data_IF_234739506860
#
_entry.id   IF_234739506860
#
_cell.length_a   1.000
_cell.length_b   1.000
_cell.length_c   1.000
_cell.angle_alpha   90.00
_cell.angle_beta   90.00
_cell.angle_gamma   90.00
#
_symmetry.space_group_name_H-M   'P 1'
#
loop_
_entity.id
_entity.type
_entity.pdbx_description
1 polymer ?
#
# COMPACT_ATOMS: atom_id res chain seq x y z
N UNK A 1 -9.18 13.15 12.45
CA UNK A 1 -10.73 12.99 11.20
C UNK A 1 -11.43 11.83 12.23
N UNK A 2 -10.73 10.43 11.91
CA UNK A 2 -11.75 9.46 13.04
C UNK A 2 -12.66 9.92 13.94
N UNK A 3 -12.10 10.19 14.73
CA UNK A 3 -12.15 10.28 16.38
C UNK A 3 -12.76 11.96 16.85
N UNK A 4 -12.14 12.55 16.29
CA UNK A 4 -12.62 14.52 16.36
C UNK A 4 -13.99 14.72 16.49
N UNK A 5 -14.76 15.02 17.57
CA UNK A 5 -16.50 15.13 17.45
C UNK A 5 -16.54 16.28 16.76
N UNK A 6 -15.84 17.72 16.66
CA UNK A 6 -16.41 18.70 16.38
C UNK A 6 -16.20 18.84 14.82
N UNK A 7 -17.18 18.99 13.69
CA UNK A 7 -16.95 19.31 12.41
C UNK A 7 -16.00 20.23 12.27
N UNK A 8 -16.05 21.70 12.66
CA UNK A 8 -15.40 22.58 12.77
C UNK A 8 -13.86 22.60 12.87
N UNK A 9 -13.63 21.47 13.46
CA UNK A 9 -12.39 20.87 13.96
C UNK A 9 -12.09 20.13 12.77
N UNK A 10 -12.41 19.13 12.28
CA UNK A 10 -12.62 18.26 11.47
C UNK A 10 -12.38 19.19 9.95
N UNK A 11 -13.18 19.78 9.67
CA UNK A 11 -13.03 21.01 8.76
C UNK A 11 -11.39 21.59 8.39
N UNK A 12 -11.52 22.57 9.85
CA UNK A 12 -9.87 23.17 9.60
C UNK A 12 -8.66 22.28 9.31
N UNK A 13 -8.72 20.94 10.03
CA UNK A 13 -7.64 19.63 9.56
C UNK A 13 -7.70 19.00 8.32
N UNK A 14 -8.57 19.13 7.50
CA UNK A 14 -9.28 18.88 6.20
C UNK A 14 -8.67 19.79 5.27
N UNK A 15 -8.98 20.68 5.69
CA UNK A 15 -8.64 22.08 4.65
C UNK A 15 -7.00 22.26 4.77
N UNK A 16 -6.29 22.12 5.83
CA UNK A 16 -5.18 22.16 5.94
C UNK A 16 -4.25 21.24 5.39
N UNK A 17 -4.66 20.00 5.35
CA UNK A 17 -4.47 18.55 4.65
C UNK A 17 -4.50 18.59 3.69
N UNK A 18 -5.05 18.98 2.42
CA UNK A 18 -5.51 19.13 1.21
C UNK A 18 -4.62 20.47 0.80
N UNK A 19 -4.13 21.17 1.54
CA UNK A 19 -3.43 22.66 0.65
C UNK A 19 -2.22 22.39 1.09
N UNK A 20 -1.42 21.56 1.58
CA UNK A 20 0.25 21.18 1.80
C UNK A 20 0.57 21.28 1.18
N UNK A 21 1.78 22.00 1.20
CA UNK A 21 3.09 22.59 -0.12
C UNK A 21 2.34 23.17 -1.30
N UNK A 22 1.13 23.91 -1.28
CA UNK A 22 0.55 25.09 -2.09
C UNK A 22 0.84 26.17 -2.22
N UNK A 23 1.66 26.80 -0.89
CA UNK A 23 1.71 28.39 -0.86
C UNK A 23 2.94 28.54 -0.12
N UNK A 24 3.17 29.94 -0.42
CA UNK A 24 4.46 30.22 -0.54
C UNK A 24 5.53 30.04 -0.71
N UNK A 25 6.47 29.66 0.26
CA UNK A 25 7.82 28.64 -0.04
C UNK A 25 8.04 27.31 -0.38
N UNK A 26 6.57 27.05 -0.22
CA UNK A 26 6.80 25.56 -0.12
C UNK A 26 5.77 25.24 -1.62
N UNK A 27 5.18 25.74 -2.09
CA UNK A 27 4.78 25.70 -3.18
C UNK A 27 5.32 25.05 -3.85
N UNK A 28 4.62 23.33 -4.61
CA UNK A 28 4.78 22.54 -5.40
C UNK A 28 4.35 22.81 -7.14
N UNK A 29 3.39 24.10 -7.04
CA UNK A 29 2.46 24.05 -7.81
C UNK A 29 3.28 24.80 -9.26
N UNK A 30 4.40 25.31 -9.40
CA UNK A 30 4.89 25.82 -10.20
C UNK A 30 6.25 24.66 -10.71
N UNK A 31 6.32 23.82 -9.46
CA UNK A 31 7.63 22.78 -10.13
C UNK A 31 6.78 21.68 -10.62
N UNK A 32 5.53 21.52 -10.62
CA UNK A 32 4.61 20.21 -11.18
C UNK A 32 4.14 20.85 -12.35
N UNK A 33 4.21 21.79 -12.64
CA UNK A 33 4.22 22.51 -13.98
C UNK A 33 5.33 22.45 -14.77
N UNK A 34 6.23 22.72 -14.20
CA UNK A 34 7.77 22.33 -14.80
C UNK A 34 8.04 20.89 -14.87
N UNK A 35 7.82 19.72 -14.16
CA UNK A 35 8.07 18.66 -14.45
C UNK A 35 7.39 18.05 -15.52
N UNK A 36 6.00 18.34 -15.55
CA UNK A 36 5.00 17.74 -16.87
C UNK A 36 5.30 18.58 -18.17
N UNK A 37 6.05 19.72 -18.15
CA UNK A 37 6.49 20.04 -19.38
C UNK A 37 7.65 19.44 -20.42
N UNK A 38 8.91 19.51 -18.91
CA UNK A 38 10.00 18.50 -19.13
C UNK A 38 9.63 17.23 -19.30
N UNK A 39 8.82 16.05 -19.02
CA UNK A 39 7.90 14.98 -19.13
C UNK A 39 7.35 14.91 -21.11
N UNK A 40 6.88 15.84 -20.91
CA UNK A 40 6.19 16.05 -22.28
C UNK A 40 7.92 16.07 -22.69
N UNK A 41 8.77 16.81 -23.26
CA UNK A 41 9.42 17.46 -23.89
C UNK A 41 10.73 16.22 -24.05
N UNK A 42 10.87 15.37 -22.99
CA UNK A 42 11.92 14.12 -22.92
C UNK A 42 11.49 13.32 -24.11
N UNK A 43 10.09 12.90 -23.35
CA UNK A 43 9.58 11.82 -24.09
C UNK A 43 9.14 12.30 -25.88
N UNK A 44 8.71 13.39 -26.18
CA UNK A 44 8.79 13.72 -27.65
C UNK A 44 10.39 13.48 -28.25
N UNK A 45 11.26 13.47 -27.57
CA UNK A 45 12.99 13.83 -27.81
C UNK A 45 13.00 12.34 -28.21
N UNK A 46 12.38 11.26 -27.61
CA UNK A 46 12.37 9.96 -27.82
C UNK A 46 11.76 8.97 -29.18
N UNK A 47 10.97 10.07 -29.62
CA UNK A 47 9.69 10.26 -30.55
C UNK A 47 8.18 8.98 -30.26
N UNK A 48 8.38 9.42 -28.77
CA UNK A 48 6.91 8.85 -27.94
C UNK A 48 6.27 10.20 -28.17
N UNK A 49 4.47 9.80 -28.31
CA UNK A 49 3.38 11.02 -28.68
C UNK A 49 3.43 11.46 -27.24
N UNK A 50 3.70 10.90 -26.26
CA UNK A 50 3.46 11.15 -24.70
C UNK A 50 3.92 10.91 -23.60
N UNK A 51 4.18 11.07 -22.63
CA UNK A 51 4.96 10.65 -21.56
C UNK A 51 4.40 9.03 -21.05
N UNK A 52 2.64 9.04 -20.91
CA UNK A 52 2.43 8.14 -20.39
C UNK A 52 2.91 6.35 -21.54
N UNK A 53 3.14 6.82 -23.14
CA UNK A 53 3.16 6.24 -23.77
C UNK A 53 4.91 5.57 -23.93
N UNK A 54 5.82 6.70 -23.33
CA UNK A 54 7.13 6.60 -22.95
C UNK A 54 7.53 5.55 -21.68
N UNK A 55 6.67 5.72 -20.64
CA UNK A 55 6.31 4.77 -19.62
C UNK A 55 5.56 4.10 -19.19
N UNK A 56 5.18 3.48 -20.32
CA UNK A 56 4.35 2.09 -20.39
C UNK A 56 5.41 1.19 -21.54
N UNK A 57 6.76 1.75 -22.24
CA UNK A 57 7.04 0.85 -23.07
C UNK A 57 7.64 -0.35 -22.18
N UNK A 58 8.22 0.09 -21.20
CA UNK A 58 8.73 -1.18 -19.88
C UNK A 58 7.75 -1.62 -19.21
N UNK A 59 6.54 -1.43 -19.63
CA UNK A 59 4.90 -2.09 -18.50
C UNK A 59 4.74 -3.58 -19.38
N UNK A 60 4.07 -4.03 -18.62
CA UNK A 60 2.93 -4.78 -18.45
C UNK A 60 2.20 -4.46 -19.67
N UNK A 61 1.45 -3.81 -19.04
CA UNK A 61 0.16 -2.99 -20.35
C UNK A 61 0.57 -2.38 -21.29
N UNK A 62 -0.31 -2.86 -22.21
CA UNK A 62 0.08 -2.50 -23.66
C UNK A 62 0.07 -1.40 -24.16
N UNK A 63 -0.81 -0.42 -23.46
CA UNK A 63 -0.78 0.78 -24.00
C UNK A 63 -1.94 1.82 -23.08
N UNK A 64 -2.34 2.45 -23.27
CA UNK A 64 -2.93 4.02 -22.43
C UNK A 64 -4.39 2.84 -22.46
N UNK A 65 -4.94 2.98 -23.92
CA UNK A 65 -6.26 2.39 -23.74
C UNK A 65 -6.32 0.79 -22.44
N UNK A 66 -5.76 0.05 -23.08
CA UNK A 66 -5.73 -0.79 -21.65
C UNK A 66 -5.84 -0.59 -20.35
N UNK A 67 -4.98 0.05 -20.05
CA UNK A 67 -5.16 0.67 -18.82
C UNK A 67 -6.68 1.55 -18.52
N UNK A 68 -6.71 2.29 -19.56
CA UNK A 68 -8.05 3.20 -19.42
C UNK A 68 -8.75 2.65 -19.51
N UNK A 69 -9.06 0.62 -20.00
CA UNK A 69 -9.75 -0.14 -19.71
C UNK A 69 -10.26 -0.64 -18.56
N UNK A 70 -9.14 -0.84 -18.27
CA UNK A 70 -9.36 -1.59 -16.65
C UNK A 70 -10.03 -0.50 -15.38
N UNK A 71 -9.94 0.66 -15.69
CA UNK A 71 -10.00 1.58 -15.04
C UNK A 71 -11.48 1.58 -15.19
N UNK A 72 -12.10 1.60 -16.56
CA UNK A 72 -13.54 1.78 -16.79
C UNK A 72 -14.57 0.34 -16.57
N UNK A 73 -13.82 -0.50 -16.38
CA UNK A 73 -14.69 -2.16 -16.19
C UNK A 73 -14.41 -1.88 -14.30
N UNK A 74 -13.31 -1.44 -13.58
CA UNK A 74 -13.50 -1.24 -12.12
C UNK A 74 -14.41 0.05 -12.15
N UNK A 75 -14.38 0.87 -12.55
CA UNK A 75 -15.51 1.84 -12.19
C UNK A 75 -16.56 1.40 -12.24
N UNK A 76 -17.31 1.28 -13.55
CA UNK A 76 -18.78 0.75 -13.54
C UNK A 76 -19.08 -0.23 -12.50
N UNK A 77 -18.43 -0.70 -12.08
CA UNK A 77 -18.81 -1.57 -11.13
C UNK A 77 -18.72 -1.05 -9.52
N UNK A 78 -17.77 -0.21 -9.20
CA UNK A 78 -17.63 0.46 -8.09
C UNK A 78 -18.22 1.38 -7.79
N UNK A 79 -18.87 2.06 -8.92
CA UNK A 79 -19.53 3.90 -8.60
C UNK A 79 -21.07 3.64 -8.56
N UNK A 80 -21.55 2.38 -8.72
CA UNK A 80 -23.28 2.40 -8.05
C UNK A 80 -22.64 1.66 -6.85
N UNK A 81 -21.89 0.93 -6.51
CA UNK A 81 -21.59 0.84 -4.57
C UNK A 81 -21.38 1.57 -3.73
N UNK A 82 -20.41 2.61 -4.20
CA UNK A 82 -20.10 4.12 -3.61
C UNK A 82 -21.16 4.76 -3.56
N UNK A 83 -21.82 5.07 -4.11
CA UNK A 83 -23.07 5.68 -4.11
C UNK A 83 -24.18 5.43 -2.89
N UNK A 84 -24.39 3.84 -2.84
CA UNK A 84 -25.42 3.43 -1.77
C UNK A 84 -24.32 3.44 -0.68
N UNK A 85 -22.98 3.16 -0.63
CA UNK A 85 -22.20 3.23 0.38
C UNK A 85 -22.35 4.94 1.29
N UNK A 86 -22.55 6.15 0.31
CA UNK A 86 -22.19 6.85 0.77
C UNK A 86 -23.83 7.70 1.65
N UNK A 87 -24.73 7.32 0.58
CA UNK A 87 -26.61 7.01 1.07
C UNK A 87 -26.66 6.38 2.39
N UNK A 88 -26.16 4.75 2.67
CA UNK A 88 -26.10 4.36 4.05
C UNK A 88 -25.23 5.02 5.29
N UNK A 89 -24.30 5.73 4.74
CA UNK A 89 -23.64 6.82 5.45
C UNK A 89 -24.21 8.02 6.09
N UNK A 90 -24.89 8.89 4.98
CA UNK A 90 -25.84 10.00 5.30
C UNK A 90 -27.25 9.82 6.39
N UNK A 91 -27.44 8.50 5.78
CA UNK A 91 -28.45 8.23 6.41
C UNK A 91 -28.23 7.59 8.00
N UNK A 92 -27.15 6.92 8.56
CA UNK A 92 -26.41 6.54 9.82
C UNK A 92 -26.38 8.21 10.81
N UNK A 93 -25.68 8.65 9.63
CA UNK A 93 -25.25 10.58 10.36
C UNK A 93 -26.62 11.04 10.90
N UNK A 94 -27.91 11.36 9.74
CA UNK A 94 -28.63 11.30 10.04
C UNK A 94 -29.65 11.11 11.63
N UNK A 95 -29.62 9.82 11.32
CA UNK A 95 -30.41 8.77 12.46
C UNK A 95 -29.41 9.25 13.86
N UNK A 96 -28.10 9.44 13.72
CA UNK A 96 -27.43 10.03 14.82
C UNK A 96 -27.29 11.11 15.35
N UNK A 97 -28.54 12.24 14.44
CA UNK A 97 -28.75 13.90 14.46
C UNK A 97 -27.77 14.32 14.21
N UNK A 98 -26.95 14.19 13.10
CA UNK A 98 -26.71 15.16 11.99
C UNK A 98 -27.28 15.35 11.14
N UNK A 99 -27.37 17.08 11.08
CA UNK A 99 -28.04 18.11 10.22
C UNK A 99 -27.08 18.28 8.97
N UNK A 100 -28.34 18.32 8.10
CA UNK A 100 -26.98 18.63 6.84
C UNK A 100 -26.98 17.24 5.61
N UNK A 101 -26.15 18.04 4.99
CA UNK A 101 -25.31 16.70 4.04
C UNK A 101 -23.99 16.85 4.56
N UNK A 102 -23.52 15.41 4.40
CA UNK A 102 -22.25 15.24 4.72
C UNK A 102 -21.21 15.89 3.74
N UNK A 103 -20.09 16.33 4.62
CA UNK A 103 -18.93 17.12 3.84
C UNK A 103 -17.73 16.70 3.88
N UNK A 104 -17.20 16.11 2.72
CA UNK A 104 -15.62 15.44 3.20
C UNK A 104 -14.95 15.55 3.90
N UNK A 105 -14.63 16.21 5.26
CA UNK A 105 -14.13 16.48 6.28
C UNK A 105 -15.16 15.51 7.51
N UNK A 106 -16.36 14.93 7.03
CA UNK A 106 -17.14 14.68 8.18
C UNK A 106 -17.20 12.82 7.68
N UNK A 107 -16.41 12.11 6.26
CA UNK A 107 -16.93 11.01 5.64
C UNK A 107 -16.44 10.55 6.74
N UNK A 108 -14.81 10.89 6.73
CA UNK A 108 -14.10 9.84 7.88
C UNK A 108 -14.80 9.47 8.97
N UNK A 109 -14.90 10.48 9.62
CA UNK A 109 -15.43 10.49 11.32
C UNK A 109 -16.76 9.84 10.70
N UNK A 110 -18.10 9.79 10.60
CA UNK A 110 -18.96 9.09 10.01
C UNK A 110 -18.91 7.42 9.65
N UNK A 111 -17.98 7.45 8.67
CA UNK A 111 -17.86 5.80 8.69
C UNK A 111 -17.19 5.11 9.56
N UNK A 112 -16.29 6.04 10.48
CA UNK A 112 -16.04 5.03 11.93
C UNK A 112 -16.72 4.84 12.44
N UNK A 113 -18.31 5.45 12.94
CA UNK A 113 -18.67 5.42 13.79
C UNK A 113 -19.60 4.60 12.86
N UNK A 114 -20.26 4.59 12.02
CA UNK A 114 -20.77 3.25 10.96
C UNK A 114 -20.24 2.04 11.46
N UNK A 115 -18.67 1.93 11.23
CA UNK A 115 -17.85 0.91 11.25
C UNK A 115 -18.12 0.17 12.85
N UNK A 116 -17.95 1.12 13.68
CA UNK A 116 -18.31 0.63 15.59
C UNK A 116 -19.54 0.28 15.76
N UNK A 117 -20.60 0.78 15.02
CA UNK A 117 -21.89 0.41 15.10
C UNK A 117 -22.02 -0.85 14.32
N UNK A 118 -21.49 -1.29 13.17
CA UNK A 118 -22.03 -2.63 12.50
C UNK A 118 -21.55 -3.74 12.91
N UNK A 119 -20.18 -3.23 13.02
CA UNK A 119 -19.35 -4.34 13.40
C UNK A 119 -19.53 -4.56 15.46
N UNK A 120 -19.22 -3.65 15.78
CA UNK A 120 -19.01 -4.06 17.33
C UNK A 120 -17.68 -4.46 17.54
N UNK A 121 -16.96 -3.69 17.26
CA UNK A 121 -15.14 -3.74 17.58
C UNK A 121 -15.09 -1.59 17.68
N UNK A 122 -13.66 -1.97 18.56
CA UNK A 122 -13.38 -0.88 18.70
C UNK A 122 -11.59 -0.76 18.61
N UNK A 123 -11.55 -0.38 17.15
CA UNK A 123 -10.17 -0.20 16.58
C UNK A 123 -9.14 -0.07 17.78
N UNK A 124 -9.08 0.72 18.40
CA UNK A 124 -8.10 1.19 19.63
C UNK A 124 -8.32 -0.19 20.63
N UNK A 125 -9.37 -0.75 20.97
CA UNK A 125 -9.33 -1.62 21.27
C UNK A 125 -8.38 -3.43 21.07
N UNK A 126 -8.35 -3.29 20.04
CA UNK A 126 -7.51 -4.32 19.21
C UNK A 126 -6.32 -4.16 19.03
N UNK A 127 -5.95 -3.03 19.46
CA UNK A 127 -4.47 -2.40 19.45
C UNK A 127 -3.38 -3.55 20.58
N UNK A 128 -3.90 -3.57 21.47
CA UNK A 128 -3.29 -4.66 22.64
C UNK A 128 -2.52 -6.30 21.74
N UNK A 129 -3.59 -6.46 21.16
CA UNK A 129 -3.23 -8.21 20.22
C UNK A 129 -2.37 -8.05 19.30
N UNK A 130 -2.13 -6.65 18.57
CA UNK A 130 -1.25 -6.42 17.69
C UNK A 130 0.16 -5.55 18.41
N UNK A 131 0.99 -6.35 19.07
CA UNK A 131 2.58 -6.09 19.11
C UNK A 131 3.15 -6.19 18.32
N UNK A 132 4.14 -5.15 18.25
CA UNK A 132 5.04 -5.29 16.92
C UNK A 132 5.83 -6.77 16.80
N UNK A 133 6.66 -6.83 18.37
CA UNK A 133 7.46 -8.29 18.26
C UNK A 133 6.16 -9.67 17.80
N UNK A 134 5.17 -9.49 18.42
CA UNK A 134 4.46 -10.49 18.16
C UNK A 134 3.85 -10.64 16.35
N UNK A 135 3.45 -9.67 16.04
CA UNK A 135 3.38 -9.50 14.66
C UNK A 135 4.46 -9.65 13.68
N UNK A 136 5.62 -9.77 13.72
CA UNK A 136 6.78 -9.93 13.54
C UNK A 136 7.07 -11.57 13.34
N UNK A 137 6.37 -12.40 14.84
CA UNK A 137 6.93 -13.87 14.63
C UNK A 137 5.75 -14.07 14.25
N UNK A 138 4.78 -13.95 14.13
CA UNK A 138 3.54 -14.59 12.96
C UNK A 138 4.42 -14.69 11.57
N UNK A 139 4.37 -13.00 11.10
CA UNK A 139 5.40 -12.91 9.78
C UNK A 139 6.06 -13.73 9.21
N UNK A 140 7.16 -13.72 10.08
CA UNK A 140 8.13 -14.66 9.81
C UNK A 140 7.87 -16.24 9.98
N UNK A 141 7.11 -16.54 10.82
CA UNK A 141 6.01 -18.09 10.75
C UNK A 141 5.80 -18.29 9.60
N UNK A 142 5.05 -17.03 8.90
CA UNK A 142 4.35 -17.79 7.51
C UNK A 142 5.58 -17.77 6.44
N UNK A 143 6.12 -16.84 6.50
CA UNK A 143 7.94 -16.69 5.42
C UNK A 143 8.03 -18.24 5.39
N UNK A 144 8.54 -19.13 6.77
CA UNK A 144 9.05 -19.98 6.96
C UNK A 144 7.78 -20.99 6.66
N UNK A 145 6.86 -21.01 7.10
CA UNK A 145 5.57 -21.62 6.11
C UNK A 145 5.82 -21.97 4.85
N UNK A 146 5.41 -20.94 4.06
CA UNK A 146 5.46 -20.61 2.69
C UNK A 146 6.79 -20.63 1.83
N UNK A 147 7.60 -20.01 2.36
CA UNK A 147 9.29 -19.81 1.67
C UNK A 147 10.27 -20.66 2.10
N UNK A 148 10.04 -21.13 3.35
CA UNK A 148 11.17 -22.42 3.83
C UNK A 148 12.72 -21.79 4.36
N UNK A 149 12.22 -20.07 4.80
CA UNK A 149 12.92 -19.33 5.24
C UNK A 149 12.84 -18.56 6.87
N UNK A 150 14.37 -18.71 6.71
CA UNK A 150 14.24 -18.40 8.82
C UNK A 150 14.74 -17.25 8.74
N UNK A 151 14.29 -16.65 9.89
CA UNK A 151 14.31 -14.74 9.64
C UNK A 151 14.33 -14.57 11.36
N UNK A 152 16.08 -14.37 11.76
CA UNK A 152 17.27 -14.45 12.87
C UNK A 152 17.20 -12.75 13.17
N UNK A 153 16.63 -12.36 13.98
CA UNK A 153 17.34 -10.84 14.20
C UNK A 153 18.66 -10.61 14.67
N UNK A 154 19.65 -9.67 14.24
CA UNK A 154 21.53 -10.14 14.68
C UNK A 154 21.62 -8.88 14.80
N UNK A 155 20.75 -7.37 15.48
CA UNK A 155 21.01 -6.33 15.40
C UNK A 155 22.32 -5.48 15.70
N UNK A 156 23.65 -6.68 16.08
CA UNK A 156 25.17 -6.00 16.17
C UNK A 156 25.80 -6.49 14.72
N UNK A 157 25.21 -7.24 13.78
CA UNK A 157 25.45 -7.68 12.81
C UNK A 157 26.08 -6.73 11.27
N UNK A 158 25.10 -5.12 11.84
CA UNK A 158 24.98 -4.46 10.66
C UNK A 158 25.28 -3.12 11.52
N UNK A 159 25.83 -1.88 11.07
CA UNK A 159 25.62 -0.60 11.38
C UNK A 159 23.78 0.05 11.32
N UNK A 160 23.66 0.41 12.32
CA UNK A 160 22.22 0.85 12.18
C UNK A 160 22.29 2.76 12.46
N UNK A 161 21.52 2.90 11.94
CA UNK A 161 21.47 4.86 11.91
C UNK A 161 20.30 5.33 12.93
N UNK A 162 19.58 4.63 13.05
CA UNK A 162 18.88 5.01 14.51
C UNK A 162 18.31 3.98 15.75
N UNK A 163 18.51 4.03 16.88
CA UNK A 163 18.27 2.96 17.97
C UNK A 163 17.10 2.14 17.58
N UNK A 164 15.84 2.63 17.20
CA UNK A 164 14.53 1.94 17.31
C UNK A 164 14.77 0.92 15.52
N UNK A 165 15.99 1.08 14.96
CA UNK A 165 16.14 0.24 13.47
C UNK A 165 16.29 -1.19 14.00
N UNK A 166 15.99 -2.23 13.51
CA UNK A 166 16.04 -3.65 13.76
C UNK A 166 17.26 -4.60 12.45
N UNK A 167 17.48 -5.28 12.70
CA UNK A 167 18.77 -5.97 11.52
C UNK A 167 18.00 -7.44 11.74
N UNK A 168 17.63 -8.15 10.82
CA UNK A 168 16.93 -9.54 10.66
C UNK A 168 18.15 -9.99 9.31
N UNK A 169 18.90 -11.63 9.87
CA UNK A 169 19.47 -12.22 8.64
C UNK A 169 18.22 -13.18 8.25
N UNK A 170 18.23 -13.43 7.02
CA UNK A 170 17.31 -14.53 6.30
C UNK A 170 18.08 -15.71 6.19
N UNK A 171 17.71 -16.97 6.66
CA UNK A 171 18.18 -18.38 6.28
C UNK A 171 17.46 -19.10 5.71
N UNK A 172 17.81 -19.52 4.95
CA UNK A 172 17.29 -21.22 4.02
C UNK A 172 17.22 -22.04 5.51
N UNK A 173 16.04 -22.60 5.56
CA UNK A 173 15.64 -23.31 6.72
C UNK A 173 16.42 -24.94 6.55
N UNK A 174 16.27 -25.50 5.11
CA UNK A 174 16.73 -26.82 5.18
C UNK A 174 18.37 -26.52 5.41
N UNK A 175 19.30 -26.03 4.50
CA UNK A 175 20.13 -25.92 4.66
C UNK A 175 21.33 -24.97 5.64
N UNK A 176 20.52 -23.95 6.26
CA UNK A 176 20.89 -23.19 7.29
C UNK A 176 21.61 -21.91 6.72
N UNK A 177 21.60 -21.93 5.03
CA UNK A 177 23.04 -21.14 4.72
C UNK A 177 22.25 -19.37 4.75
N UNK A 178 22.77 -18.55 5.20
CA UNK A 178 22.59 -17.30 5.10
C UNK A 178 22.21 -16.92 3.48
N UNK A 179 21.43 -16.33 3.35
CA UNK A 179 20.75 -16.00 2.00
C UNK A 179 20.32 -14.77 1.65
N UNK A 180 19.69 -13.70 2.74
CA UNK A 180 19.98 -12.29 2.95
C UNK A 180 19.47 -11.62 4.01
N UNK A 181 19.51 -10.47 4.30
CA UNK A 181 19.18 -9.26 5.09
C UNK A 181 18.31 -8.61 5.33
N UNK A 182 17.86 -7.81 6.05
CA UNK A 182 17.12 -6.69 6.05
C UNK A 182 16.91 -5.93 6.87
N UNK A 183 17.05 -4.52 7.10
CA UNK A 183 16.40 -3.66 7.94
C UNK A 183 15.27 -3.32 7.96
N UNK A 184 14.85 -3.12 9.42
CA UNK A 184 13.14 -2.46 9.49
C UNK A 184 13.23 -0.91 10.19
N UNK A 185 13.06 -0.32 9.78
CA UNK A 185 12.63 1.31 10.28
C UNK A 185 11.38 1.04 10.58
N UNK A 186 10.47 0.98 12.05
CA UNK A 186 9.18 1.04 11.96
C UNK A 186 8.25 1.98 12.54
N UNK A 187 9.00 3.08 12.87
CA UNK A 187 8.21 3.84 13.70
C UNK A 187 8.47 5.29 12.87
N UNK A 188 6.96 6.10 13.17
CA UNK A 188 7.15 7.25 12.65
C UNK A 188 8.16 8.29 13.38
N UNK A 189 8.80 9.77 12.87
CA UNK A 189 9.36 10.37 13.04
C UNK A 189 9.73 11.54 12.63
N UNK A 190 8.54 12.18 12.67
CA UNK A 190 7.79 13.77 12.37
C UNK A 190 9.16 14.52 12.18
N UNK A 191 9.31 14.88 10.61
CA UNK A 191 10.71 15.91 10.67
C UNK A 191 11.82 15.47 9.48
N UNK A 192 12.55 14.17 10.76
CA UNK A 192 13.35 13.51 10.74
C UNK A 192 13.14 12.62 9.34
N UNK A 193 12.31 12.04 9.29
CA UNK A 193 11.39 10.66 8.45
C UNK A 193 10.46 11.13 7.37
N UNK A 194 10.69 10.52 6.44
CA UNK A 194 9.63 10.74 5.33
C UNK A 194 8.35 10.20 5.73
N UNK A 195 6.93 10.66 5.58
CA UNK A 195 5.60 9.45 5.54
C UNK A 195 5.38 8.94 4.73
N UNK A 196 4.76 7.95 5.01
CA UNK A 196 4.57 6.47 3.81
C UNK A 196 4.91 4.99 4.54
N UNK A 197 5.05 4.20 3.75
CA UNK A 197 5.63 3.13 3.93
C UNK A 197 6.46 2.73 2.61
N UNK A 198 7.53 2.30 3.14
CA UNK A 198 8.33 1.80 1.42
C UNK A 198 9.51 0.39 1.28
N UNK A 199 9.37 -0.10 0.79
CA UNK A 199 10.37 -0.88 0.42
C UNK A 199 12.12 0.10 -0.30
N UNK A 200 12.82 -0.38 0.05
CA UNK A 200 14.06 -0.36 -0.74
C UNK A 200 15.19 -1.04 -0.82
N UNK A 201 16.06 -1.04 -1.50
CA UNK A 201 17.24 -2.03 -1.84
C UNK A 201 18.48 -1.52 -0.91
N UNK A 202 18.72 -2.47 -0.23
CA UNK A 202 20.13 -1.65 0.11
C UNK A 202 21.52 -2.76 -0.76
N UNK A 203 21.23 -3.46 -1.43
CA UNK A 203 22.05 -4.48 -2.03
C UNK A 203 21.29 -5.38 -2.59
N UNK A 204 21.74 -5.35 -3.89
CA UNK A 204 21.06 -6.28 -4.88
C UNK A 204 22.23 -7.57 -4.86
N UNK A 205 21.38 -8.90 -5.38
CA UNK A 205 22.06 -9.75 -5.37
C UNK A 205 22.73 -9.96 -6.47
N UNK A 206 24.31 -10.30 -6.26
CA UNK A 206 25.00 -10.68 -7.70
C UNK A 206 26.23 -11.74 -7.10
N UNK A 207 26.40 -12.18 -8.57
CA UNK A 207 27.28 -13.37 -8.83
C UNK A 207 28.56 -12.63 -8.85
N UNK A 208 28.35 -11.50 -9.90
CA UNK A 208 29.19 -10.97 -10.43
C UNK A 208 30.33 -9.79 -9.34
N UNK A 209 29.38 -9.34 -8.57
CA UNK A 209 30.16 -8.87 -7.34
C UNK A 209 30.35 -9.72 -5.96
N UNK A 210 29.48 -10.83 -6.10
CA UNK A 210 29.53 -11.68 -4.72
C UNK A 210 28.81 -10.92 -3.43
N UNK A 211 27.35 -9.94 -4.06
CA UNK A 211 26.97 -9.60 -3.03
C UNK A 211 25.66 -10.70 -2.90
N UNK A 212 24.94 -10.60 -1.36
CA UNK A 212 23.50 -11.22 -1.20
C UNK A 212 22.84 -9.94 -0.54
N UNK A 213 21.13 -10.34 -1.05
CA UNK A 213 20.70 -8.64 -1.09
C UNK A 213 20.51 -8.79 0.37
N UNK A 214 20.15 -7.47 0.17
CA UNK A 214 19.72 -6.35 1.58
C UNK A 214 19.07 -5.36 1.05
N UNK A 215 17.57 -5.33 1.89
CA UNK A 215 16.45 -5.10 2.23
C UNK A 215 16.34 -3.46 3.37
N UNK A 216 16.10 -2.77 3.06
CA UNK A 216 14.86 -1.90 3.60
C UNK A 216 13.90 -2.06 3.84
N UNK A 217 13.21 -1.90 5.01
CA UNK A 217 11.50 -2.10 5.20
C UNK A 217 11.42 -0.85 5.90
N UNK A 218 10.63 0.19 5.38
CA UNK A 218 10.61 1.49 6.27
C UNK A 218 8.51 1.69 6.36
N UNK A 219 8.56 1.75 7.89
CA UNK A 219 7.13 2.29 8.16
C UNK A 219 6.86 3.22 8.76
N UNK A 220 6.19 3.58 8.91
CA UNK A 220 5.42 5.11 9.60
C UNK A 220 4.71 4.54 10.80
N UNK A 221 4.57 3.36 11.58
CA UNK A 221 3.33 2.80 12.75
C UNK A 221 4.11 3.60 13.96
N UNK A 222 2.72 3.45 14.99
CA UNK A 222 2.74 4.24 15.92
C UNK A 222 3.82 3.56 16.77
N UNK A 223 4.93 4.87 17.58
CA UNK A 223 5.69 4.35 18.27
C UNK A 223 5.25 3.51 19.58
N UNK A 224 6.95 3.02 20.59
CA UNK A 224 6.49 2.29 21.58
C UNK A 224 5.96 3.62 22.67
N UNK A 225 5.02 3.26 23.97
CA UNK A 225 4.14 4.43 24.62
C UNK A 225 4.64 3.70 26.22
N UNK A 226 5.72 4.44 26.64
CA UNK A 226 6.64 4.10 28.08
C UNK A 226 7.27 3.02 27.92
N UNK A 227 6.91 1.96 28.89
CA UNK A 227 7.39 0.66 28.86
C UNK A 227 6.70 -0.23 28.13
N UNK A 228 5.30 0.08 27.39
CA UNK A 228 4.58 -0.77 26.41
C UNK A 228 5.39 -1.24 25.00
N UNK A 229 5.39 -2.41 24.30
CA UNK A 229 5.76 -2.41 23.23
C UNK A 229 4.84 -1.37 21.79
N UNK A 230 5.60 -1.31 21.31
CA UNK A 230 4.50 -0.73 20.13
C UNK A 230 3.34 -1.19 19.79
N UNK A 231 2.00 -0.87 20.06
CA UNK A 231 1.05 -1.28 19.85
C UNK A 231 -0.19 -1.20 18.46
N UNK A 232 0.15 -2.00 17.70
CA UNK A 232 0.15 -1.31 15.79
C UNK A 232 -2.10 -1.58 16.07
N UNK A 233 -2.54 -0.88 15.22
CA UNK A 233 -3.80 -1.23 14.31
C UNK A 233 -3.61 -2.28 13.21
N UNK A 234 -4.63 -2.75 13.12
CA UNK A 234 -4.65 -4.15 12.10
C UNK A 234 -4.04 -3.01 10.39
N UNK A 235 -4.31 -2.08 9.82
CA UNK A 235 -3.81 -1.03 8.82
C UNK A 235 -2.54 -0.96 9.24
N UNK A 236 -2.09 -1.00 10.40
CA UNK A 236 -0.46 -1.08 10.46
C UNK A 236 0.21 -1.79 10.16
N UNK A 237 -0.47 -2.96 10.85
CA UNK A 237 -0.25 -4.65 10.81
C UNK A 237 0.25 -5.10 9.32
N UNK A 238 -1.22 -4.75 8.10
CA UNK A 238 -1.10 -4.78 7.14
C UNK A 238 0.40 -4.08 5.90
N UNK A 239 0.43 -2.57 7.04
CA UNK A 239 1.16 -2.04 5.98
C UNK A 239 2.30 -2.94 6.04
N UNK A 240 2.66 -3.65 6.84
CA UNK A 240 3.58 -3.94 7.55
C UNK A 240 4.22 -5.33 6.73
N UNK A 241 2.57 -6.12 6.29
CA UNK A 241 2.66 -7.06 5.44
C UNK A 241 3.20 -6.91 3.87
N UNK A 242 2.45 -5.56 3.52
CA UNK A 242 2.69 -5.30 2.23
C UNK A 242 3.98 -5.12 2.09
N UNK A 243 4.98 -4.03 2.86
CA UNK A 243 6.50 -3.81 2.76
C UNK A 243 7.46 -4.86 2.97
N UNK A 244 6.73 -6.06 3.70
CA UNK A 244 7.83 -7.15 3.75
C UNK A 244 7.24 -8.17 2.54
N UNK A 245 6.35 -8.00 1.96
CA UNK A 245 6.53 -8.33 0.14
C UNK A 245 6.93 -8.30 -0.35
N UNK A 246 7.06 -6.79 -0.89
CA UNK A 246 8.65 -6.85 -1.79
C UNK A 246 9.97 -6.91 -1.14
N UNK A 247 10.22 -7.16 -0.01
CA UNK A 247 11.32 -7.50 1.34
C UNK A 247 11.72 -8.99 0.62
N UNK A 248 10.62 -9.48 0.39
CA UNK A 248 10.50 -11.20 0.40
C UNK A 248 10.97 -10.94 -1.55
N UNK A 249 10.54 -10.35 -2.34
CA UNK A 249 11.01 -10.36 -3.60
C UNK A 249 12.12 -10.24 -3.71
N UNK A 250 12.97 -9.11 -3.15
CA UNK A 250 14.06 -8.93 -3.16
C UNK A 250 15.12 -10.07 -2.72
N UNK A 251 14.98 -10.53 -1.54
CA UNK A 251 15.54 -11.08 -0.75
C UNK A 251 15.55 -12.76 -1.24
N UNK A 252 14.54 -13.11 -1.75
CA UNK A 252 14.03 -14.53 -2.21
C UNK A 252 14.63 -15.01 -3.53
N UNK A 253 15.08 -13.65 -4.30
CA UNK A 253 15.67 -14.08 -6.28
C UNK A 253 16.42 -15.20 -5.97
N UNK A 254 16.64 -15.56 -7.28
CA UNK A 254 17.78 -16.49 -7.17
C UNK A 254 18.21 -16.34 -8.52
N UNK A 255 17.98 -15.15 -9.13
CA UNK A 255 18.65 -14.21 -10.23
C UNK A 255 20.23 -14.16 -9.72
N UNK A 256 20.98 -14.31 -10.48
CA UNK A 256 22.49 -14.10 -9.72
C UNK A 256 22.80 -13.16 -10.65
N UNK A 257 22.21 -12.64 -11.83
CA UNK A 257 22.54 -10.80 -12.65
C UNK A 257 22.06 -9.32 -11.55
N UNK A 258 22.72 -9.10 -11.13
CA UNK A 258 22.17 -7.58 -10.23
C UNK A 258 21.56 -6.85 -11.21
N UNK A 259 21.52 -6.71 -12.49
CA UNK A 259 20.67 -5.70 -13.21
C UNK A 259 19.17 -6.35 -13.62
N UNK A 260 19.24 -7.66 -13.09
CA UNK A 260 17.51 -8.25 -13.06
C UNK A 260 17.59 -8.92 -11.84
N UNK A 261 17.75 -8.62 -10.77
CA UNK A 261 17.62 -9.65 -9.66
C UNK A 261 16.84 -9.08 -8.39
N UNK A 262 16.31 -9.53 -8.17
CA UNK A 262 15.32 -8.92 -7.26
C UNK A 262 13.89 -8.46 -7.53
N UNK A 263 13.93 -7.32 -7.24
CA UNK A 263 12.81 -6.36 -7.78
C UNK A 263 13.31 -5.51 -9.02
N UNK A 264 14.58 -5.49 -9.69
CA UNK A 264 15.15 -4.88 -11.07
C UNK A 264 14.90 -5.47 -12.10
N UNK A 265 14.32 -4.47 -12.76
CA UNK A 265 13.80 -5.12 -14.68
C UNK A 265 12.38 -5.98 -13.96
N UNK A 266 12.20 -5.81 -12.78
CA UNK A 266 10.28 -6.44 -12.68
C UNK A 266 9.20 -4.88 -13.58
N UNK A 267 8.63 -5.27 -14.73
CA UNK A 267 7.65 -4.30 -15.05
C UNK A 267 6.71 -3.59 -13.97
N UNK A 268 7.21 -2.25 -13.98
CA UNK A 268 6.54 -1.68 -12.74
C UNK A 268 4.90 -1.95 -12.35
N UNK A 269 4.37 -2.39 -13.29
CA UNK A 269 2.62 -2.81 -12.99
C UNK A 269 2.14 -3.93 -12.87
N UNK A 270 3.92 -5.28 -12.34
CA UNK A 270 3.62 -6.03 -11.26
C UNK A 270 4.64 -6.26 -9.98
N UNK A 271 5.20 -4.70 -9.95
CA UNK A 271 6.28 -4.88 -8.18
C UNK A 271 5.23 -5.50 -7.44
N UNK A 272 3.84 -4.69 -7.15
CA UNK A 272 3.17 -4.34 -6.14
C UNK A 272 2.17 -6.54 -6.06
N UNK A 273 2.47 -7.33 -6.90
CA UNK A 273 1.68 -8.22 -6.87
C UNK A 273 2.27 -8.70 -5.18
N UNK A 274 3.35 -9.08 -4.76
CA UNK A 274 4.55 -9.78 -3.81
C UNK A 274 3.74 -9.03 -2.51
N UNK A 275 3.41 -7.66 -2.13
CA UNK A 275 3.23 -6.96 -1.38
C UNK A 275 1.44 -7.05 -1.11
N UNK A 276 0.90 -6.63 -2.33
CA UNK A 276 -0.75 -7.04 -1.36
C UNK A 276 -1.03 -8.32 -1.74
N UNK A 277 -0.30 -9.34 -1.96
CA UNK A 277 -0.20 -10.97 -2.06
C UNK A 277 0.06 -11.16 -0.45
N UNK A 278 1.17 -10.44 0.49
CA UNK A 278 1.09 -10.73 1.83
C UNK A 278 -0.13 -10.02 2.52
N UNK A 279 -0.66 -9.10 2.47
CA UNK A 279 -1.40 -8.40 3.27
C UNK A 279 -2.82 -9.72 3.21
N UNK A 280 -2.99 -10.63 2.31
CA UNK A 280 -4.00 -11.55 2.28
C UNK A 280 -4.05 -12.38 3.66
N UNK A 281 -2.59 -12.70 4.02
CA UNK A 281 -2.85 -13.68 5.39
C UNK A 281 -3.43 -13.04 6.45
N UNK A 282 -3.34 -11.42 6.68
CA UNK A 282 -4.11 -11.03 7.55
C UNK A 282 -5.42 -11.19 8.10
N UNK A 283 -5.75 -11.87 6.81
CA UNK A 283 -7.33 -12.49 7.12
C UNK A 283 -7.48 -13.59 7.15
N UNK A 284 -6.92 -14.79 7.14
CA UNK A 284 -6.73 -15.80 7.01
C UNK A 284 -5.88 -16.17 9.27
N UNK A 285 -7.24 -17.09 9.50
CA UNK A 285 -8.10 -17.10 10.50
C UNK A 285 -6.20 -18.11 11.55
N UNK A 286 -6.05 -18.94 10.91
CA UNK A 286 -4.51 -20.04 11.57
C UNK A 286 -3.82 -19.14 11.84
N UNK A 287 -3.29 -18.13 10.92
CA UNK A 287 -2.15 -16.93 10.43
C UNK A 287 -2.22 -15.84 12.00
N UNK A 288 -3.56 -15.11 12.08
CA UNK A 288 -3.92 -14.35 12.85
C UNK A 288 -4.08 -14.89 14.27
N UNK A 289 -4.27 -16.18 14.51
CA UNK A 289 -4.50 -17.06 15.55
C UNK A 289 -2.96 -17.10 15.97
N UNK A 290 -2.28 -17.37 15.51
CA UNK A 290 -0.71 -17.62 15.55
C UNK A 290 0.47 -16.48 16.54
N UNK A 291 0.16 -15.31 16.11
CA UNK A 291 0.56 -14.19 16.86
C UNK A 291 -0.48 -12.88 17.90
N UNK A 292 -1.78 -13.10 17.47
CA UNK A 292 -2.68 -12.02 17.47
C UNK A 292 -3.21 -12.37 19.41
N UNK A 293 -2.31 -12.13 20.25
CA UNK A 293 -2.58 -12.41 21.60
C UNK A 293 -2.38 -10.88 22.48
N UNK A 294 -3.00 -11.11 23.86
CA UNK A 294 -2.95 -9.93 24.20
C UNK A 294 -1.13 -9.66 24.66
N UNK A 295 -0.84 -8.78 24.63
CA UNK A 295 0.39 -8.06 25.46
C UNK A 295 0.77 -8.46 26.48
N UNK A 296 -0.23 -8.01 27.47
CA UNK A 296 -0.12 -8.70 29.06
C UNK A 296 -0.46 -10.07 29.70
N UNK A 297 -1.84 -9.83 28.58
CA UNK A 297 -1.99 -11.42 28.86
C UNK A 297 -1.64 -12.67 28.72
N UNK A 298 -2.02 -12.29 27.41
CA UNK A 298 -1.33 -14.00 26.55
C UNK A 298 -2.50 -14.35 25.59
N UNK A 299 -3.38 -13.97 26.23
CA UNK A 299 -4.75 -14.57 25.77
C UNK A 299 -4.84 -13.97 24.18
N UNK A 300 -5.70 -15.08 23.51
CA UNK A 300 -5.48 -14.76 22.22
C UNK A 300 -7.00 -13.74 21.59
N UNK A 301 -6.51 -13.21 20.56
CA UNK A 301 -8.23 -12.17 20.15
C UNK A 301 -9.36 -13.25 20.03
N UNK A 302 -10.10 -12.84 20.51
CA UNK A 302 -11.46 -13.40 20.72
C UNK A 302 -12.06 -13.94 18.59
N UNK A 303 -12.68 -15.09 19.07
CA UNK A 303 -12.87 -15.55 17.27
C UNK A 303 -13.90 -14.57 16.79
N UNK A 304 -14.90 -14.29 18.08
CA UNK A 304 -16.04 -13.29 17.33
C UNK A 304 -15.31 -11.69 16.70
N UNK A 305 -14.57 -11.62 17.33
CA UNK A 305 -13.82 -10.24 17.18
C UNK A 305 -12.73 -10.03 16.03
N UNK A 306 -12.41 -11.90 15.82
CA UNK A 306 -11.85 -11.93 14.41
C UNK A 306 -12.81 -11.96 12.87
N UNK A 307 -14.23 -12.72 13.34
CA UNK A 307 -15.33 -12.67 12.39
C UNK A 307 -15.63 -10.89 11.28
N UNK A 308 -15.82 -10.09 12.96
CA UNK A 308 -15.81 -9.27 12.54
C UNK A 308 -14.85 -7.92 11.83
N UNK A 309 -13.59 -8.40 12.12
CA UNK A 309 -12.52 -7.53 11.20
C UNK A 309 -12.74 -8.16 9.78
N UNK A 310 -12.83 -9.62 9.44
CA UNK A 310 -13.23 -10.30 8.13
C UNK A 310 -14.04 -9.47 7.65
N UNK A 311 -15.03 -9.40 8.04
CA UNK A 311 -16.66 -8.75 7.80
C UNK A 311 -16.38 -7.51 7.36
N UNK A 312 -15.20 -6.70 8.55
CA UNK A 312 -15.50 -5.25 7.99
C UNK A 312 -14.34 -4.96 6.38
N UNK A 313 -13.45 -5.81 6.11
CA UNK A 313 -12.57 -6.05 5.14
C UNK A 313 -13.23 -5.19 3.95
N UNK A 314 -14.67 -5.56 3.86
CA UNK A 314 -14.83 -5.23 2.40
C UNK A 314 -16.10 -3.53 2.63
N UNK A 315 -16.07 -3.38 3.78
CA UNK A 315 -16.60 -2.23 4.38
C UNK A 315 -16.18 -1.14 3.37
N UNK A 316 -17.11 -0.24 3.17
CA UNK A 316 -16.59 1.32 2.21
C UNK A 316 -15.92 1.08 0.97
N UNK A 317 -15.84 -0.59 0.46
CA UNK A 317 -14.19 -0.82 -0.51
C UNK A 317 -14.89 -0.15 -1.65
N UNK A 318 -16.06 0.18 -1.93
CA UNK A 318 -16.32 0.65 -3.33
C UNK A 318 -16.02 2.19 -3.24
N UNK A 319 -16.35 2.94 -1.85
CA UNK A 319 -15.61 4.39 -1.39
C UNK A 319 -14.00 4.53 -2.30
N UNK A 320 -13.64 3.46 -1.17
CA UNK A 320 -11.83 3.33 -1.68
C UNK A 320 -11.58 2.62 -3.01
N UNK A 321 -12.31 2.10 -3.75
CA UNK A 321 -12.05 1.80 -5.20
C UNK A 321 -11.68 3.11 -5.82
N UNK A 322 -12.97 3.94 -5.78
CA UNK A 322 -13.17 5.06 -6.64
C UNK A 322 -11.87 5.94 -6.38
N UNK A 323 -11.43 5.91 -5.03
CA UNK A 323 -10.70 7.15 -4.94
C UNK A 323 -9.12 6.41 -5.33
N UNK A 324 -8.86 4.87 -5.46
CA UNK A 324 -7.82 4.89 -6.48
C UNK A 324 -7.86 4.74 -7.69
N UNK A 325 -8.87 4.58 -8.01
CA UNK A 325 -9.25 4.87 -9.72
C UNK A 325 -8.98 6.27 -9.71
N UNK A 326 -9.56 6.69 -9.46
CA UNK A 326 -9.04 8.29 -9.44
C UNK A 326 -7.68 8.82 -9.66
N UNK A 327 -6.85 8.64 -8.50
CA UNK A 327 -5.67 8.86 -8.51
C UNK A 327 -4.64 8.52 -9.72
N UNK A 328 -4.76 7.18 -9.81
CA UNK A 328 -4.76 6.38 -11.17
C UNK A 328 -5.31 7.16 -13.03
N UNK A 329 -6.29 7.20 -12.92
CA UNK A 329 -6.78 7.91 -14.02
C UNK A 329 -5.98 9.83 -13.96
N UNK A 330 -6.45 10.03 -12.90
CA UNK A 330 -5.68 11.35 -12.98
C UNK A 330 -4.50 11.50 -13.18
N UNK A 331 -3.33 10.81 -13.06
CA UNK A 331 -1.37 10.27 -13.59
C UNK A 331 -1.87 10.09 -14.79
N UNK A 332 -2.60 9.49 -15.57
CA UNK A 332 -2.79 8.95 -16.70
C UNK A 332 -3.05 10.21 -17.47
N UNK A 333 -4.26 10.75 -17.13
CA UNK A 333 -4.81 12.16 -18.16
C UNK A 333 -2.97 13.09 -17.97
N UNK A 334 -3.02 13.44 -17.17
CA UNK A 334 -1.75 14.08 -16.80
C UNK A 334 -0.40 14.17 -17.69
N UNK A 335 -0.15 12.50 -18.12
CA UNK A 335 0.99 12.63 -19.04
C UNK A 335 0.34 11.80 -19.90
N UNK A 336 -0.83 11.84 -20.55
CA UNK A 336 -1.30 11.57 -21.95
C UNK A 336 -1.69 12.67 -22.82
N UNK A 337 -3.06 13.10 -22.42
CA UNK A 337 -3.44 13.95 -23.12
C UNK A 337 -3.32 15.24 -22.36
N UNK A 338 -3.32 16.00 -21.28
CA UNK A 338 -3.24 17.03 -20.76
C UNK A 338 -2.07 17.77 -21.23
N UNK A 339 -2.08 18.86 -21.85
CA UNK A 339 -1.24 20.06 -22.60
C UNK A 339 -0.36 21.05 -21.43
N UNK A 340 0.87 20.72 -20.69
CA UNK A 340 1.42 21.57 -19.99
C UNK A 340 1.41 23.06 -20.26
N UNK A 341 1.57 23.39 -21.90
CA UNK A 341 1.61 24.62 -22.36
C UNK A 341 0.33 25.33 -22.77
N UNK A 342 -0.39 24.69 -22.49
CA UNK A 342 -2.22 24.62 -23.11
C UNK A 342 -2.76 25.70 -21.70
N UNK A 343 -4.00 26.56 -22.13
CA UNK A 343 -5.03 27.32 -21.17
C UNK A 343 -5.50 26.46 -20.12
N UNK A 344 -5.71 25.21 -20.02
CA UNK A 344 -5.95 24.36 -19.32
C UNK A 344 -4.59 24.70 -17.80
N UNK A 345 -5.48 24.19 -17.32
CA UNK A 345 -4.15 24.25 -15.87
C UNK A 345 -3.78 22.48 -15.11
N UNK A 346 -3.11 22.04 -14.82
CA UNK A 346 -3.29 20.81 -13.82
C UNK A 346 -4.24 20.65 -12.75
N UNK A 347 -5.10 21.90 -11.96
CA UNK A 347 -5.90 21.81 -11.31
C UNK A 347 -7.40 21.92 -11.92
N UNK A 348 -7.09 22.57 -13.50
CA UNK A 348 -8.26 22.14 -13.94
C UNK A 348 -8.74 20.52 -13.93
N UNK A 349 -7.63 19.81 -14.68
CA UNK A 349 -7.68 18.96 -14.97
C UNK A 349 -7.89 17.69 -13.79
N UNK A 350 -7.39 18.15 -12.32
CA UNK A 350 -7.73 17.60 -11.00
C UNK A 350 -9.35 17.83 -10.74
N UNK A 351 -9.81 18.67 -10.99
CA UNK A 351 -11.56 19.38 -10.67
C UNK A 351 -12.13 18.56 -11.70
N UNK A 352 -11.80 18.12 -13.07
CA UNK A 352 -12.33 17.41 -13.71
C UNK A 352 -12.63 15.88 -13.61
N UNK A 353 -11.41 15.07 -13.33
CA UNK A 353 -11.18 14.09 -12.88
C UNK A 353 -11.97 13.76 -11.54
N UNK A 354 -11.72 14.96 -10.54
CA UNK A 354 -12.56 14.97 -9.18
C UNK A 354 -14.16 14.38 -9.48
N UNK A 355 -14.43 15.01 -10.14
CA UNK A 355 -15.93 15.21 -10.50
C UNK A 355 -16.40 13.91 -11.53
N UNK A 356 -15.63 13.52 -12.05
CA UNK A 356 -16.05 11.85 -12.56
C UNK A 356 -15.88 11.12 -11.27
N UNK A 357 -14.67 10.99 -10.94
CA UNK A 357 -14.54 9.65 -9.90
C UNK A 357 -15.34 9.65 -8.62
N UNK A 358 -15.31 10.86 -7.93
CA UNK A 358 -15.51 11.45 -6.35
C UNK A 358 -17.32 11.21 -6.71
N UNK A 359 -17.88 11.11 -5.60
CA UNK A 359 -19.21 10.92 -5.29
C UNK A 359 -19.46 12.33 -5.17
N UNK A 360 -18.57 13.01 -3.94
CA UNK A 360 -18.69 14.33 -3.20
C UNK A 360 -17.84 15.45 -3.64
N UNK A 361 -18.14 16.40 -3.93
CA UNK A 361 -17.71 17.55 -5.47
C UNK A 361 -16.34 17.95 -4.47
N UNK A 362 -15.05 17.72 -5.15
CA UNK A 362 -13.81 18.23 -4.45
C UNK A 362 -13.84 19.98 -4.23
N UNK A 363 -13.25 20.28 -2.69
CA UNK A 363 -13.31 22.07 -2.35
C UNK A 363 -12.21 22.16 -3.72
N UNK A 364 -12.73 23.66 -3.86
CA UNK A 364 -11.76 24.81 -4.53
C UNK A 364 -10.19 24.99 -4.38
N UNK A 365 -10.25 24.55 -2.93
CA UNK A 365 -8.88 25.04 -2.32
C UNK A 365 -8.21 23.57 -2.31
N UNK A 366 -9.08 22.23 -3.04
CA UNK A 366 -7.81 21.06 -2.91
C UNK A 366 -6.74 21.58 -3.97
N UNK A 367 -5.64 21.02 -3.44
CA UNK A 367 -4.50 20.92 -3.92
C UNK A 367 -3.71 19.44 -3.63
N UNK A 368 -4.45 18.24 -3.69
CA UNK A 368 -3.49 17.33 -3.01
C UNK A 368 -2.53 16.63 -4.28
N UNK A 369 -2.59 17.34 -5.41
CA UNK A 369 -1.34 16.94 -6.23
C UNK A 369 -0.46 17.44 -5.65
N UNK A 370 -0.42 18.97 -4.95
CA UNK A 370 0.98 19.37 -4.43
C UNK A 370 1.55 18.39 -3.56
N UNK A 371 1.06 17.60 -2.91
CA UNK A 371 1.65 16.30 -2.07
C UNK A 371 1.30 14.97 -2.73
N UNK A 372 1.40 14.85 -3.59
CA UNK A 372 1.14 13.53 -4.58
C UNK A 372 2.76 13.05 -4.80
N UNK A 373 3.51 12.30 -3.87
CA UNK A 373 4.77 12.13 -4.24
C UNK A 373 5.21 11.03 -4.93
N UNK A 374 4.05 10.03 -5.50
CA UNK A 374 4.01 9.00 -5.96
C UNK A 374 4.37 9.42 -7.55
N UNK A 375 3.98 10.48 -7.89
CA UNK A 375 4.10 10.79 -9.55
C UNK A 375 4.83 11.83 -9.49
N UNK A 376 5.10 12.31 -9.03
CA UNK A 376 6.43 13.80 -8.91
C UNK A 376 7.73 13.55 -8.39
N UNK A 377 7.75 12.85 -7.20
CA UNK A 377 8.89 12.31 -6.49
C UNK A 377 9.37 10.89 -6.27
N UNK A 378 8.99 10.03 -7.19
CA UNK A 378 8.67 8.55 -6.85
C UNK A 378 8.55 7.80 -8.34
N UNK A 379 8.57 6.58 -8.46
CA UNK A 379 8.39 5.81 -9.80
C UNK A 379 7.26 5.73 -10.37
N UNK A 380 6.18 6.33 -10.18
CA UNK A 380 4.98 5.83 -10.69
C UNK A 380 4.37 7.27 -11.41
N UNK A 381 5.17 7.96 -11.70
CA UNK A 381 4.36 8.40 -13.01
C UNK A 381 4.21 8.14 -14.11
N UNK A 382 2.90 8.55 -14.85
CA UNK A 382 2.42 7.47 -15.55
C UNK A 382 2.18 6.14 -15.18
N UNK A 383 1.96 5.46 -14.26
CA UNK A 383 2.11 4.32 -13.43
C UNK A 383 1.30 3.79 -12.30
N UNK A 384 0.61 5.25 -11.58
CA UNK A 384 0.17 5.05 -10.59
C UNK A 384 -1.12 3.77 -10.49
N UNK A 385 -1.45 3.39 -11.94
CA UNK A 385 -2.49 2.15 -12.18
C UNK A 385 -1.74 1.29 -11.96
N UNK A 386 -0.49 1.13 -11.76
CA UNK A 386 0.62 -0.07 -11.39
C UNK A 386 -0.08 -1.04 -9.87
N UNK A 387 -0.83 0.03 -9.00
CA UNK A 387 -1.61 -0.96 -7.75
C UNK A 387 -2.63 -1.16 -8.08
N UNK A 388 -3.66 -1.43 -9.06
CA UNK A 388 -5.03 -1.80 -9.39
C UNK A 388 -4.58 -3.20 -10.60
N UNK A 389 -3.70 -3.00 -11.40
CA UNK A 389 -3.15 -3.68 -12.27
C UNK A 389 -2.94 -4.99 -11.22
N UNK A 390 -1.53 -4.39 -10.39
CA UNK A 390 -0.90 -5.80 -9.91
C UNK A 390 -2.15 -6.45 -8.74
N UNK A 391 -3.28 -5.26 -8.37
CA UNK A 391 -4.24 -6.06 -7.29
C UNK A 391 -4.97 -7.37 -8.05
N UNK A 392 -5.33 -7.15 -9.63
CA UNK A 392 -5.80 -8.04 -10.04
C UNK A 392 -4.92 -9.65 -9.98
N UNK A 393 -3.52 -9.36 -10.19
CA UNK A 393 -2.58 -10.32 -10.58
C UNK A 393 -2.45 -11.01 -8.89
N UNK A 394 -2.02 -10.23 -7.74
CA UNK A 394 -2.08 -10.54 -6.47
C UNK A 394 -3.59 -11.18 -5.59
N UNK A 395 -5.00 -10.62 -6.14
CA UNK A 395 -6.27 -11.48 -6.28
C UNK A 395 -5.93 -12.84 -6.71
N UNK A 396 -5.58 -13.32 -7.94
CA UNK A 396 -5.53 -14.34 -8.56
C UNK A 396 -4.52 -15.42 -7.94
N UNK A 397 -3.40 -14.93 -7.44
CA UNK A 397 -2.22 -15.50 -7.25
C UNK A 397 -3.07 -16.16 -5.79
N UNK A 398 -3.59 -14.83 -4.77
CA UNK A 398 -4.26 -15.80 -3.60
C UNK A 398 -5.22 -16.39 -3.84
N UNK A 399 -6.38 -16.62 -4.94
CA UNK A 399 -6.92 -17.60 -5.01
C UNK A 399 -6.19 -19.03 -5.59
N UNK A 400 -5.09 -19.04 -6.10
CA UNK A 400 -4.54 -20.37 -5.97
C UNK A 400 -4.66 -21.35 -4.72
N UNK A 401 -4.42 -20.04 -3.51
CA UNK A 401 -4.25 -20.76 -2.19
C UNK A 401 -5.31 -21.03 -1.76
N UNK A 402 -6.55 -20.68 -1.88
CA UNK A 402 -7.94 -20.82 -1.96
C UNK A 402 -8.16 -22.13 -2.58
N UNK A 403 -8.16 -22.41 -3.89
CA UNK A 403 -8.42 -23.64 -4.21
C UNK A 403 -8.04 -24.87 -3.76
N UNK A 404 -6.38 -24.80 -3.70
CA UNK A 404 -5.69 -25.57 -2.61
C UNK A 404 -5.81 -25.92 -1.43
N UNK A 405 -6.85 -25.59 -0.50
CA UNK A 405 -7.54 -25.39 0.79
C UNK A 405 -6.64 -24.73 1.67
N UNK A 406 -7.05 -23.39 2.53
CA UNK A 406 -6.33 -22.81 3.33
C UNK A 406 -6.15 -23.13 4.81
N UNK A 407 -7.17 -24.43 4.93
CA UNK A 407 -7.16 -25.42 6.00
C UNK A 407 -5.77 -26.66 5.45
N UNK A 408 -5.38 -26.68 4.39
CA UNK A 408 -4.61 -27.95 4.09
C UNK A 408 -2.96 -27.18 4.46
N UNK A 409 -2.04 -27.59 5.47
CA UNK A 409 -0.85 -27.14 5.44
C UNK A 409 0.08 -27.76 4.46
N UNK A 410 0.01 -28.84 4.26
CA UNK A 410 1.14 -29.25 2.72
C UNK A 410 0.55 -28.75 1.53
N UNK A 411 -0.68 -28.41 1.20
CA UNK A 411 -1.10 -27.69 0.04
C UNK A 411 -0.54 -26.25 -0.01
N UNK A 412 -0.91 -25.97 1.55
CA UNK A 412 -0.04 -24.34 1.18
C UNK A 412 1.37 -24.60 1.03
N UNK A 413 2.44 -24.97 1.82
CA UNK A 413 3.70 -24.98 1.52
C UNK A 413 3.77 -25.46 0.07
N UNK A 414 3.32 -26.42 -0.75
CA UNK A 414 3.09 -26.51 -1.76
C UNK A 414 3.14 -25.05 -2.62
N UNK A 415 1.98 -24.78 -2.43
CA UNK A 415 1.55 -23.31 -3.49
C UNK A 415 2.76 -22.29 -3.34
N UNK A 416 2.99 -22.50 -1.63
CA UNK A 416 3.96 -21.10 -1.29
C UNK A 416 5.49 -21.22 -1.97
N UNK A 417 5.96 -22.67 -2.01
CA UNK A 417 7.25 -22.99 -2.58
C UNK A 417 7.10 -22.72 -4.27
N UNK A 418 6.03 -22.96 -4.69
CA UNK A 418 5.65 -22.46 -6.27
C UNK A 418 6.23 -20.76 -6.60
N UNK A 419 5.02 -20.38 -5.73
CA UNK A 419 5.14 -18.87 -5.84
C UNK A 419 6.50 -18.49 -5.36
N UNK A 420 7.68 -18.96 -4.55
CA UNK A 420 8.83 -18.97 -3.84
C UNK A 420 9.77 -19.04 -5.44
N UNK A 421 9.23 -19.88 -6.29
CA UNK A 421 9.96 -20.28 -6.95
C UNK A 421 9.74 -19.45 -8.69
N UNK A 422 8.24 -18.96 -8.37
CA UNK A 422 7.99 -18.21 -9.76
C UNK A 422 7.93 -16.68 -9.56
N UNK A 423 7.15 -16.14 -8.86
CA UNK A 423 6.58 -14.77 -8.32
C UNK A 423 7.15 -14.17 -7.36
N UNK A 424 8.30 -14.69 -6.44
CA UNK A 424 8.91 -14.17 -6.07
C UNK A 424 10.79 -14.27 -6.68
N UNK A 425 10.48 -15.31 -7.67
CA UNK A 425 12.05 -15.83 -8.05
C UNK A 425 11.78 -15.46 -9.27
N UNK A 426 13.18 -15.71 -10.25
CA UNK A 426 13.51 -15.23 -11.70
C UNK A 426 12.26 -15.42 -12.64
N UNK A 427 11.03 -16.12 -12.24
CA UNK A 427 10.29 -16.81 -13.38
C UNK A 427 8.97 -15.81 -13.20
N UNK A 428 8.86 -14.49 -13.32
CA UNK A 428 7.17 -13.50 -13.27
C UNK A 428 6.97 -13.14 -14.25
N UNK A 429 7.45 -14.18 -15.57
CA UNK A 429 7.12 -13.70 -16.98
C UNK A 429 5.94 -14.96 -17.70
N UNK A 430 5.21 -15.94 -16.65
CA UNK A 430 4.28 -15.90 -16.55
C UNK A 430 3.55 -16.98 -15.76
N UNK A 431 2.95 -15.88 -14.91
CA UNK A 431 1.47 -16.40 -14.06
C UNK A 431 0.31 -16.48 -14.94
#
# INVERSE_FOLDING_TARGET
MKHLKSSDLREKLYRAFISRASTDKVDNGPLITEILQLRKKASAMLGFENYAAESLASKMAPNIEAVNKLTEDLFAVARPAAERELEELQEFANAKGYEGKLQLWDVTFWTERLKEEKYAYDEEALRPYFSLPKVLEGMFGIANKLFGVDIVQDDDAAERWHPDVMFFKVKDADTRDHIASFFLDPYARPGEKRGGAWMDDCLGRSKAIGTKPVAYLTCNGSPPVGTKPSLMTFSEAETLFHEFGHGLQHMLTHVEDGDCAGINNVEWDAVELPSQFMENWLYHKPTVDSFAVHYETGEPLPADIFEKIKGSRIFMAASMMLRQLQFGALDMELHSQYDPDGSESFLDVQKRMAGKFQILPPLEEDRFLCSFSHIFAGGYAAGYYSYKWAEVLSADAFAAFEEAGLDNEDALRTVGRRFRETAAGPDQLYL
#
